data_IF_529396307940
#
_entry.id   IF_529396307940
#
_cell.length_a   1.000
_cell.length_b   1.000
_cell.length_c   1.000
_cell.angle_alpha   90.00
_cell.angle_beta   90.00
_cell.angle_gamma   90.00
#
_symmetry.space_group_name_H-M   'P 1'
#
loop_
_entity.id
_entity.type
_entity.pdbx_description
1 polymer ?
#
# COMPACT_ATOMS: atom_id res chain seq x y z
N UNK A 1 14.66 11.39 17.22
CA UNK A 1 15.38 10.60 16.89
C UNK A 1 15.20 9.08 16.42
N UNK A 2 15.23 8.04 15.54
CA UNK A 2 14.39 6.79 15.67
C UNK A 2 15.17 6.07 16.13
N UNK A 3 14.23 4.73 16.58
CA UNK A 3 14.48 3.74 17.71
C UNK A 3 15.93 2.72 16.68
N UNK A 4 15.95 2.79 15.64
CA UNK A 4 16.59 2.22 15.13
C UNK A 4 17.97 2.17 15.16
N UNK A 5 18.53 3.57 15.63
CA UNK A 5 19.30 3.73 15.81
C UNK A 5 20.29 3.41 17.10
N UNK A 6 19.34 3.41 17.99
CA UNK A 6 19.33 2.57 19.33
C UNK A 6 19.77 1.43 19.66
N UNK A 7 19.94 0.80 18.36
CA UNK A 7 20.47 -0.67 19.17
C UNK A 7 22.04 -0.80 18.00
N UNK A 8 22.58 -2.30 18.34
CA UNK A 8 23.16 -2.87 17.19
C UNK A 8 22.47 -4.26 16.86
N UNK A 9 22.97 -4.62 15.74
CA UNK A 9 21.99 -5.70 14.82
C UNK A 9 23.02 -6.55 14.40
N UNK A 10 22.78 -7.83 15.29
CA UNK A 10 23.70 -9.24 14.56
C UNK A 10 23.64 -9.21 13.12
N UNK A 11 24.44 -10.02 12.14
CA UNK A 11 24.55 -10.49 11.03
C UNK A 11 22.93 -10.31 10.45
N UNK A 12 22.28 -11.66 10.96
CA UNK A 12 21.01 -12.37 10.57
C UNK A 12 20.04 -10.95 10.73
N UNK A 13 19.78 -10.38 11.99
CA UNK A 13 18.75 -8.80 11.82
C UNK A 13 19.12 -7.94 10.47
N UNK A 14 20.19 -7.86 10.75
CA UNK A 14 21.00 -6.58 9.24
C UNK A 14 20.45 -7.05 7.99
N UNK A 15 21.17 -8.40 8.01
CA UNK A 15 20.83 -8.99 6.49
C UNK A 15 19.38 -9.22 6.16
N UNK A 16 18.41 -9.43 6.51
CA UNK A 16 16.89 -9.82 6.96
C UNK A 16 16.29 -8.26 6.36
N UNK A 17 16.82 -7.01 7.31
CA UNK A 17 15.98 -5.57 6.71
C UNK A 17 16.70 -5.12 5.85
N UNK A 18 17.57 -5.42 5.03
CA UNK A 18 18.56 -5.55 3.89
C UNK A 18 17.21 -6.26 2.46
N UNK A 19 17.24 -7.08 2.94
CA UNK A 19 16.77 -8.44 2.01
C UNK A 19 14.73 -7.38 1.94
N UNK A 20 14.29 -7.02 3.13
CA UNK A 20 13.35 -6.67 2.99
C UNK A 20 12.87 -5.48 2.42
N UNK A 21 13.51 -4.71 2.32
CA UNK A 21 13.73 -3.63 1.64
C UNK A 21 14.51 -3.25 0.03
N UNK A 22 15.02 -4.87 -0.09
CA UNK A 22 15.38 -5.32 -1.51
C UNK A 22 13.79 -5.57 -2.38
N UNK A 23 13.20 -6.41 -1.50
CA UNK A 23 12.65 -7.12 -2.04
C UNK A 23 10.79 -5.72 -2.45
N UNK A 24 10.71 -5.10 -1.03
CA UNK A 24 10.19 -4.22 -1.42
C UNK A 24 9.96 -2.80 -2.54
N UNK A 25 11.58 -2.92 -2.71
CA UNK A 25 11.71 -1.95 -4.16
C UNK A 25 11.56 -2.73 -5.01
N UNK A 26 11.88 -3.87 -5.51
CA UNK A 26 11.73 -4.81 -6.45
C UNK A 26 10.16 -5.30 -6.48
N UNK A 27 9.24 -5.19 -5.50
CA UNK A 27 7.67 -5.35 -6.06
C UNK A 27 7.47 -4.45 -6.26
N UNK A 28 7.43 -2.91 -6.05
CA UNK A 28 7.13 -2.05 -6.42
C UNK A 28 7.46 -1.60 -8.36
N UNK A 29 9.27 -2.12 -8.30
CA UNK A 29 9.85 -2.12 -10.19
C UNK A 29 8.83 -3.08 -11.13
N UNK A 30 8.53 -4.62 -10.50
CA UNK A 30 7.32 -5.02 -11.10
C UNK A 30 5.83 -4.86 -11.14
N UNK A 31 5.57 -4.01 -10.16
CA UNK A 31 4.10 -3.68 -9.93
C UNK A 31 4.04 -2.73 -11.36
N UNK A 32 5.12 -1.38 -11.45
CA UNK A 32 5.41 -0.64 -11.83
C UNK A 32 5.21 -1.04 -13.80
N UNK A 33 5.95 -1.94 -13.93
CA UNK A 33 5.85 -2.79 -15.18
C UNK A 33 4.54 -3.13 -15.38
N UNK A 34 4.05 -3.92 -14.80
CA UNK A 34 2.69 -4.36 -14.78
C UNK A 34 1.42 -3.73 -15.32
N UNK A 35 1.64 -2.24 -14.17
CA UNK A 35 0.66 -1.16 -14.39
C UNK A 35 0.58 -0.29 -15.75
N UNK A 36 1.51 -0.01 -16.46
CA UNK A 36 2.33 0.24 -16.98
C UNK A 36 1.35 -0.52 -18.77
N UNK A 37 1.94 -1.60 -18.25
CA UNK A 37 1.68 -2.14 -19.68
C UNK A 37 0.39 -3.28 -20.21
N UNK A 38 -0.33 -3.31 -18.64
CA UNK A 38 -1.41 -3.52 -18.62
C UNK A 38 -2.67 -2.14 -18.74
N UNK A 39 -2.02 -1.04 -18.89
CA UNK A 39 -3.26 -0.34 -18.77
C UNK A 39 -4.20 -0.25 -19.19
N UNK A 40 -3.75 -0.33 -20.76
CA UNK A 40 -5.03 -0.25 -22.05
C UNK A 40 -5.73 -1.22 -21.90
N UNK A 41 -6.06 -2.34 -21.25
CA UNK A 41 -7.18 -3.70 -21.01
C UNK A 41 -8.44 -3.26 -20.53
N UNK A 42 -8.35 -2.23 -20.10
CA UNK A 42 -9.63 -1.27 -19.52
C UNK A 42 -9.92 0.14 -20.33
N UNK A 43 -11.76 0.10 -20.39
CA UNK A 43 -12.23 1.37 -20.86
C UNK A 43 -11.37 2.69 -20.71
N UNK A 44 -11.06 3.73 -21.22
CA UNK A 44 -10.45 5.22 -21.29
C UNK A 44 -10.83 5.51 -19.61
N UNK A 45 -11.72 5.68 -19.20
CA UNK A 45 -12.28 6.27 -17.95
C UNK A 45 -11.93 5.40 -16.82
N UNK A 46 -11.66 4.08 -16.95
CA UNK A 46 -10.45 3.53 -15.83
C UNK A 46 -9.15 3.42 -15.96
N UNK A 47 -8.49 3.83 -17.08
CA UNK A 47 -7.21 3.94 -17.31
C UNK A 47 -6.05 4.53 -16.61
N UNK A 48 -6.78 6.04 -15.93
CA UNK A 48 -6.19 6.94 -15.30
C UNK A 48 -6.00 6.15 -14.02
N UNK A 49 -6.61 4.83 -13.56
CA UNK A 49 -6.45 3.94 -12.33
C UNK A 49 -5.04 3.66 -12.27
N UNK A 50 -4.91 2.95 -13.34
CA UNK A 50 -3.97 2.29 -13.55
C UNK A 50 -2.60 2.83 -13.89
N UNK A 51 -2.86 4.25 -14.28
CA UNK A 51 -1.59 5.54 -14.65
C UNK A 51 -1.23 5.61 -13.10
N UNK A 52 -2.12 5.80 -12.48
CA UNK A 52 -1.99 6.64 -10.46
C UNK A 52 -1.38 5.34 -10.27
N UNK A 53 -1.82 3.87 -10.42
CA UNK A 53 -1.09 3.08 -9.54
C UNK A 53 0.38 2.96 -10.11
N UNK A 54 0.46 2.95 -11.71
CA UNK A 54 2.56 3.43 -11.64
C UNK A 54 3.01 4.51 -11.35
N UNK A 55 2.03 5.54 -10.86
CA UNK A 55 2.69 6.65 -10.06
C UNK A 55 3.23 6.44 -8.62
N UNK A 56 2.08 5.66 -7.77
CA UNK A 56 2.74 4.94 -7.13
C UNK A 56 3.64 4.10 -6.68
N UNK A 57 3.72 2.98 -7.49
CA UNK A 57 4.74 2.51 -7.68
C UNK A 57 5.92 3.02 -8.09
N UNK A 58 6.19 4.04 -8.75
CA UNK A 58 7.10 4.86 -9.06
C UNK A 58 7.97 5.36 -7.71
N UNK A 59 6.77 6.04 -6.80
CA UNK A 59 6.76 6.88 -6.25
C UNK A 59 7.58 6.24 -4.62
N UNK A 60 6.94 4.74 -4.39
CA UNK A 60 7.47 4.17 -3.56
C UNK A 60 8.77 3.10 -4.00
N UNK A 61 8.91 2.86 -5.12
CA UNK A 61 10.49 2.40 -5.62
C UNK A 61 11.27 3.43 -4.98
N UNK A 62 11.62 4.52 -5.92
CA UNK A 62 12.30 5.15 -5.15
C UNK A 62 12.56 5.63 -3.93
N UNK A 63 10.94 5.61 -2.88
CA UNK A 63 11.53 5.64 -1.42
C UNK A 63 12.22 4.50 -0.76
N UNK A 64 11.66 3.34 -1.16
CA UNK A 64 12.47 1.60 -0.89
C UNK A 64 13.86 1.93 -1.00
N UNK A 65 13.88 2.53 -1.95
CA UNK A 65 15.29 2.34 -2.78
C UNK A 65 16.33 3.14 -1.88
N UNK A 66 15.96 4.37 -1.56
CA UNK A 66 16.78 5.63 -0.84
C UNK A 66 16.92 5.11 0.58
N UNK A 67 15.43 4.48 1.06
CA UNK A 67 15.57 3.63 2.38
C UNK A 67 16.68 2.54 2.80
N UNK A 68 16.71 2.02 1.66
CA UNK A 68 17.64 0.77 1.64
C UNK A 68 18.78 0.98 2.04
N UNK A 69 19.26 2.36 1.01
CA UNK A 69 20.71 2.88 0.91
C UNK A 69 20.87 3.35 2.16
N UNK A 70 20.41 4.48 2.95
CA UNK A 70 20.33 4.82 4.41
C UNK A 70 20.46 4.26 5.12
N UNK A 71 19.89 2.64 5.07
CA UNK A 71 20.02 1.29 6.31
C UNK A 71 21.58 0.93 5.95
N UNK A 72 22.03 0.64 4.77
CA UNK A 72 23.90 0.17 4.39
C UNK A 72 24.54 1.84 4.92
N UNK A 73 24.16 2.53 5.10
CA UNK A 73 24.81 3.95 5.36
C UNK A 73 24.56 4.42 6.87
N UNK A 74 24.02 3.94 7.01
CA UNK A 74 23.32 4.19 8.71
C UNK A 74 24.53 2.96 9.76
N UNK A 75 24.33 1.62 9.31
CA UNK A 75 25.30 1.20 10.15
C UNK A 75 26.48 -0.08 9.42
N UNK A 76 27.58 -0.70 10.26
CA UNK A 76 29.27 -1.09 10.23
C UNK A 76 29.44 -1.92 10.78
N UNK A 77 29.78 -2.90 10.23
CA UNK A 77 30.10 -4.09 11.10
C UNK A 77 31.64 -3.87 11.75
N UNK A 78 31.46 -3.89 12.87
CA UNK A 78 32.58 -3.86 13.73
C UNK A 78 33.55 -5.31 14.20
N UNK A 79 33.07 -6.28 13.65
CA UNK A 79 34.00 -7.70 13.74
C UNK A 79 32.22 -8.54 14.57
N UNK A 80 31.76 -7.90 15.75
CA UNK A 80 30.83 -8.75 15.85
C UNK A 80 29.07 -8.60 15.99
N UNK A 81 29.13 -7.34 15.75
CA UNK A 81 27.81 -6.41 15.38
C UNK A 81 27.59 -5.41 14.30
N UNK A 82 26.67 -5.07 13.64
CA UNK A 82 26.14 -3.87 12.91
C UNK A 82 26.08 -3.19 14.00
N UNK A 83 26.91 -1.45 13.97
CA UNK A 83 26.72 -1.03 14.76
C UNK A 83 26.45 0.67 14.32
N UNK A 84 25.72 1.45 14.44
CA UNK A 84 25.54 3.10 14.16
C UNK A 84 26.94 3.79 14.18
N UNK A 85 27.40 4.00 12.70
CA UNK A 85 28.61 4.57 12.28
C UNK A 85 28.34 5.43 11.23
N UNK A 86 27.43 5.56 10.46
CA UNK A 86 27.21 6.45 9.54
C UNK A 86 26.01 7.51 10.05
N UNK A 87 25.22 8.18 8.13
CA UNK A 87 24.12 8.98 8.68
C UNK A 87 22.82 8.31 9.34
N UNK A 88 22.04 8.99 10.05
CA UNK A 88 21.21 8.00 10.56
C UNK A 88 19.98 7.93 9.54
N UNK A 89 19.65 6.68 10.33
CA UNK A 89 18.04 5.68 9.47
C UNK A 89 17.36 6.68 9.94
N UNK A 90 16.37 6.92 9.06
CA UNK A 90 15.10 7.42 9.88
C UNK A 90 13.62 6.75 8.74
N UNK A 91 12.91 6.31 9.19
CA UNK A 91 11.60 6.26 8.73
C UNK A 91 10.76 7.53 8.12
N UNK A 92 11.45 8.69 8.71
CA UNK A 92 10.40 9.43 7.86
C UNK A 92 10.45 9.60 6.65
N UNK A 93 11.19 9.22 5.61
CA UNK A 93 10.92 8.77 3.88
C UNK A 93 10.15 8.76 3.79
N UNK A 94 8.95 7.60 4.42
CA UNK A 94 8.08 7.03 3.89
C UNK A 94 6.95 7.76 4.95
N UNK A 95 6.49 8.76 5.07
CA UNK A 95 5.77 9.39 5.70
C UNK A 95 5.80 10.34 4.93
N UNK A 96 6.87 11.29 4.33
CA UNK A 96 6.99 12.20 3.11
C UNK A 96 5.68 11.25 1.64
N UNK A 97 6.98 9.95 1.56
CA UNK A 97 6.37 9.37 0.14
C UNK A 97 5.10 8.96 0.39
N UNK A 98 4.35 8.42 1.73
CA UNK A 98 2.70 8.50 1.82
C UNK A 98 1.75 9.81 1.44
N UNK A 99 2.62 10.46 1.75
CA UNK A 99 1.90 12.34 1.50
C UNK A 99 1.43 12.58 -0.18
N UNK A 100 2.07 11.64 -1.16
CA UNK A 100 2.05 11.73 -2.58
C UNK A 100 1.18 10.34 -2.54
N UNK A 101 1.35 9.26 -1.94
CA UNK A 101 0.71 7.69 -2.39
C UNK A 101 -0.72 7.34 -2.06
N UNK A 102 -1.17 8.04 -0.23
CA UNK A 102 -2.80 7.73 0.37
C UNK A 102 -2.97 8.70 -0.40
N UNK A 103 -3.40 9.87 -1.13
CA UNK A 103 -4.08 10.42 -2.11
C UNK A 103 -4.47 9.82 -3.50
N UNK A 104 -3.25 9.58 -3.90
CA UNK A 104 -3.56 8.81 -5.00
C UNK A 104 -4.17 7.33 -4.85
N UNK A 105 -3.92 6.57 -4.29
CA UNK A 105 -4.31 5.33 -3.59
C UNK A 105 -6.31 5.30 -3.72
N UNK A 106 -6.59 6.44 -2.92
CA UNK A 106 -7.58 6.75 -2.50
C UNK A 106 -8.49 7.48 -3.81
N UNK A 107 -7.57 8.14 -4.45
CA UNK A 107 -8.55 8.71 -5.67
C UNK A 107 -8.78 7.73 -6.89
N UNK A 108 -8.13 6.53 -7.33
CA UNK A 108 -7.53 5.44 -7.85
C UNK A 108 -9.27 4.41 -7.76
N UNK A 109 -9.68 4.44 -6.19
CA UNK A 109 -11.06 3.69 -5.85
C UNK A 109 -11.93 4.92 -6.28
N UNK A 110 -11.99 5.86 -6.03
CA UNK A 110 -13.38 6.59 -6.67
C UNK A 110 -13.14 6.92 -8.20
N UNK A 111 -11.85 6.86 -8.99
CA UNK A 111 -12.05 6.38 -10.35
C UNK A 111 -12.78 4.89 -10.57
N UNK A 112 -12.69 3.94 -9.96
CA UNK A 112 -13.03 2.03 -10.04
C UNK A 112 -14.37 2.44 -9.84
N UNK A 113 -14.77 3.19 -9.42
CA UNK A 113 -16.18 2.71 -8.42
C UNK A 113 -17.22 3.94 -8.99
N UNK A 114 -16.46 4.17 -10.34
CA UNK A 114 -17.43 5.08 -11.15
C UNK A 114 -18.21 6.49 -10.33
N UNK A 115 -17.84 7.16 -8.86
CA UNK A 115 -17.69 8.16 -8.49
C UNK A 115 -17.80 9.57 -9.49
N UNK A 116 -18.45 10.45 -9.41
CA UNK A 116 -18.68 11.56 -10.24
C UNK A 116 -19.02 12.80 -9.34
N UNK A 117 -19.10 13.85 -10.18
CA UNK A 117 -19.58 15.37 -10.37
C UNK A 117 -18.77 15.69 -8.46
N UNK A 118 -20.02 15.96 -7.61
CA UNK A 118 -19.78 16.93 -6.47
C UNK A 118 -19.40 15.64 -5.13
N UNK A 119 -20.01 14.30 -5.69
CA UNK A 119 -19.08 13.10 -4.84
C UNK A 119 -18.05 12.98 -5.04
N UNK A 120 -17.66 13.18 -6.13
CA UNK A 120 -16.01 12.66 -6.46
C UNK A 120 -14.86 13.82 -5.34
N UNK A 121 -15.24 15.30 -6.40
CA UNK A 121 -14.81 16.52 -5.46
C UNK A 121 -14.71 16.24 -4.19
N UNK A 122 -16.30 16.28 -3.18
CA UNK A 122 -15.86 15.97 -1.85
C UNK A 122 -15.25 15.07 -1.58
N UNK A 123 -15.47 13.69 -1.99
CA UNK A 123 -14.67 12.59 -1.34
C UNK A 123 -12.99 12.49 -1.42
N UNK A 124 -12.49 13.11 -2.81
CA UNK A 124 -11.21 13.73 -2.92
C UNK A 124 -10.62 14.46 -1.77
N UNK A 125 -11.37 15.66 -1.55
CA UNK A 125 -10.76 16.35 -0.67
C UNK A 125 -11.04 16.02 0.88
N UNK A 126 -11.65 14.99 1.03
CA UNK A 126 -11.86 14.66 2.20
C UNK A 126 -10.69 13.88 2.19
N UNK A 127 -10.69 12.88 1.73
CA UNK A 127 -9.21 11.85 1.58
C UNK A 127 -8.07 12.95 2.01
N UNK A 128 -7.69 13.23 0.55
CA UNK A 128 -6.74 14.38 0.70
C UNK A 128 -6.23 14.87 1.75
N UNK A 129 -7.45 15.80 2.59
CA UNK A 129 -6.79 16.53 4.16
C UNK A 129 -7.06 15.61 5.22
N UNK A 130 -7.55 14.01 4.79
CA UNK A 130 -7.64 13.60 5.94
C UNK A 130 -6.03 12.58 6.09
N UNK A 131 -6.10 12.21 4.89
CA UNK A 131 -4.66 11.39 4.61
C UNK A 131 -3.41 12.27 4.93
N UNK A 132 -3.31 13.27 4.84
CA UNK A 132 -2.08 14.54 4.90
C UNK A 132 -2.11 14.56 6.25
N UNK A 133 -3.74 15.12 6.96
CA UNK A 133 -3.95 15.15 8.69
C UNK A 133 -2.64 14.03 9.11
N UNK A 134 -3.60 12.85 8.68
CA UNK A 134 -3.59 11.70 9.32
C UNK A 134 -1.67 11.08 9.44
N UNK A 135 -0.70 11.66 8.10
CA UNK A 135 0.55 11.87 7.91
C UNK A 135 1.21 12.49 8.72
N UNK A 136 0.96 13.54 8.59
CA UNK A 136 1.83 14.40 9.49
C UNK A 136 1.50 14.28 10.51
N UNK A 137 0.74 14.26 11.40
CA UNK A 137 0.88 13.89 12.74
C UNK A 137 1.27 12.84 12.94
N UNK A 138 1.28 11.76 12.68
CA UNK A 138 2.15 10.56 13.04
C UNK A 138 3.65 11.00 12.06
N UNK A 139 4.23 11.91 11.71
CA UNK A 139 5.45 11.96 11.20
C UNK A 139 5.95 12.98 12.99
N UNK A 140 5.15 13.79 12.99
CA UNK A 140 5.57 14.70 14.43
C UNK A 140 5.49 13.51 15.39
N UNK A 141 4.79 12.93 15.51
CA UNK A 141 4.67 11.81 16.84
C UNK A 141 6.29 10.61 16.42
N UNK A 142 6.42 10.07 15.41
CA UNK A 142 7.61 9.59 15.57
C UNK A 142 8.87 10.13 15.65
N UNK A 143 8.90 10.86 16.02
CA UNK A 143 10.48 11.74 16.27
C UNK A 143 10.78 11.70 18.04
N UNK A 144 9.47 11.37 18.54
CA UNK A 144 9.38 10.73 19.93
C UNK A 144 9.62 9.39 20.50
N UNK A 145 9.79 8.64 19.70
CA UNK A 145 9.68 7.24 19.17
C UNK A 145 10.61 6.82 20.48
N UNK A 146 11.62 6.95 20.69
CA UNK A 146 13.06 6.70 21.34
C UNK A 146 12.11 7.02 23.16
N UNK A 147 12.22 8.77 23.01
CA UNK A 147 11.55 8.40 24.47
C UNK A 147 10.21 7.90 25.68
N UNK A 148 9.48 8.00 24.03
CA UNK A 148 7.69 7.61 24.31
C UNK A 148 7.32 8.47 25.20
N UNK A 149 7.45 9.98 24.81
CA UNK A 149 7.08 11.12 25.84
C UNK A 149 5.52 11.16 25.88
N UNK A 150 4.71 11.94 25.64
CA UNK A 150 3.46 12.12 25.75
C UNK A 150 3.32 12.69 24.62
N UNK A 151 4.39 13.19 23.58
CA UNK A 151 3.83 13.84 22.39
C UNK A 151 3.61 12.49 21.08
N UNK A 152 4.12 11.45 21.79
CA UNK A 152 4.56 10.05 20.58
C UNK A 152 3.19 9.46 20.82
N UNK A 153 2.32 9.54 21.92
CA UNK A 153 0.71 9.59 21.75
C UNK A 153 -0.07 10.02 21.54
N UNK A 154 0.12 10.84 22.11
CA UNK A 154 -0.83 12.49 21.67
C UNK A 154 -1.26 12.64 20.13
N UNK A 155 0.05 12.72 19.27
CA UNK A 155 0.34 12.71 17.90
C UNK A 155 0.04 11.89 17.04
N UNK A 156 0.23 10.55 17.99
CA UNK A 156 -0.15 9.04 17.20
C UNK A 156 -1.64 8.82 17.58
N UNK A 157 -2.22 9.00 18.44
CA UNK A 157 -3.93 9.34 19.14
C UNK A 157 -4.70 10.43 17.61
N UNK A 158 -4.38 11.84 17.61
CA UNK A 158 -4.58 12.33 16.05
C UNK A 158 -4.68 11.69 15.39
N UNK A 159 -3.59 11.21 14.81
CA UNK A 159 -3.62 10.56 13.55
C UNK A 159 -4.87 9.52 13.38
N UNK A 160 -4.33 8.43 14.66
CA UNK A 160 -5.45 7.88 14.50
C UNK A 160 -6.98 8.39 14.04
N UNK A 161 -7.39 9.68 14.72
CA UNK A 161 -8.82 10.03 14.33
C UNK A 161 -9.40 10.68 13.11
N UNK A 162 -7.68 10.73 12.17
CA UNK A 162 -7.84 11.16 10.81
C UNK A 162 -7.59 9.69 10.13
N UNK A 163 -7.26 8.50 10.42
CA UNK A 163 -7.62 7.33 9.76
C UNK A 163 -8.77 7.05 9.73
N UNK A 164 -9.24 7.02 10.90
CA UNK A 164 -10.91 6.32 11.55
C UNK A 164 -12.07 7.41 10.85
N UNK A 165 -11.79 8.69 10.24
CA UNK A 165 -12.39 9.41 8.92
C UNK A 165 -11.99 8.72 7.77
N UNK A 166 -10.78 8.06 7.72
CA UNK A 166 -10.74 7.60 6.05
C UNK A 166 -11.50 6.39 6.55
N UNK A 167 -11.10 5.47 6.90
CA UNK A 167 -11.62 4.31 7.05
C UNK A 167 -13.25 4.35 7.13
N UNK A 168 -14.06 5.29 7.39
CA UNK A 168 -15.06 5.53 7.55
C UNK A 168 -15.73 6.19 5.97
N UNK A 169 -14.88 7.19 5.25
CA UNK A 169 -15.44 7.08 4.11
C UNK A 169 -15.22 6.60 2.76
N UNK A 170 -13.83 5.40 3.00
CA UNK A 170 -13.70 4.10 2.29
C UNK A 170 -14.96 3.37 2.31
N UNK A 171 -15.31 2.80 3.96
CA UNK A 171 -16.28 1.98 4.08
C UNK A 171 -17.67 2.41 3.01
N UNK A 172 -17.72 3.65 3.14
CA UNK A 172 -19.15 4.43 2.03
C UNK A 172 -19.06 4.71 1.25
N UNK A 173 -17.73 4.63 0.56
CA UNK A 173 -17.46 4.63 -1.04
C UNK A 173 -17.71 3.57 -1.45
N UNK A 174 -17.23 1.97 -1.15
CA UNK A 174 -17.33 0.81 -1.47
C UNK A 174 -18.62 0.28 -1.26
N UNK A 175 -19.24 0.64 -0.12
CA UNK A 175 -20.64 -0.11 0.18
C UNK A 175 -22.08 0.88 -0.56
N UNK A 176 -21.70 1.82 -0.39
CA UNK A 176 -22.71 3.10 -1.10
C UNK A 176 -22.45 2.93 -2.68
N UNK A 177 -21.85 2.16 -3.21
CA UNK A 177 -21.42 2.10 -4.94
C UNK A 177 -20.96 0.52 -5.32
N UNK A 178 -21.16 -0.74 -4.30
CA UNK A 178 -21.34 -1.65 -4.97
C UNK A 178 -22.75 -2.73 -5.19
N UNK A 179 -24.02 -1.40 -5.29
CA UNK A 179 -24.79 -1.69 -5.76
C UNK A 179 -25.35 -1.75 -7.01
N UNK A 180 -24.40 -1.14 -7.76
CA UNK A 180 -24.34 -0.14 -8.95
C UNK A 180 -23.24 -0.96 -9.90
N UNK A 181 -22.76 -1.89 -9.35
CA UNK A 181 -21.59 -2.87 -10.13
C UNK A 181 -22.16 -4.10 -10.33
N UNK A 182 -21.87 -4.32 -11.79
CA UNK A 182 -22.39 -5.51 -12.44
C UNK A 182 -22.12 -6.61 -11.28
N UNK A 183 -23.11 -7.86 -10.99
CA UNK A 183 -23.05 -8.78 -10.10
C UNK A 183 -22.22 -9.61 -9.67
N UNK A 184 -21.23 -9.55 -10.82
CA UNK A 184 -19.73 -10.65 -10.73
C UNK A 184 -18.70 -9.71 -10.38
N UNK A 185 -18.72 -8.64 -10.67
CA UNK A 185 -17.87 -7.71 -9.75
C UNK A 185 -17.91 -7.45 -8.33
N UNK A 186 -19.15 -7.11 -7.56
CA UNK A 186 -19.74 -6.98 -6.63
C UNK A 186 -18.52 -7.62 -5.28
N UNK A 187 -18.19 -8.71 -5.15
CA UNK A 187 -17.18 -9.57 -4.36
C UNK A 187 -15.76 -8.94 -4.20
N UNK A 188 -15.47 -8.45 -5.31
CA UNK A 188 -14.01 -7.70 -5.40
C UNK A 188 -14.12 -6.15 -5.52
N UNK A 189 -15.28 -5.63 -5.10
CA UNK A 189 -15.72 -4.22 -4.74
C UNK A 189 -15.91 -4.49 -3.02
N UNK A 190 -16.47 -5.66 -2.50
CA UNK A 190 -16.40 -5.87 -1.45
C UNK A 190 -15.21 -6.28 -0.68
N UNK A 191 -13.87 -7.10 -1.28
CA UNK A 191 -12.59 -7.30 -0.84
C UNK A 191 -11.89 -6.05 -0.95
N UNK A 192 -11.86 -4.74 -1.81
CA UNK A 192 -11.35 -3.69 -1.36
C UNK A 192 -11.73 -2.93 -0.24
N UNK A 193 -12.75 -3.30 0.75
CA UNK A 193 -12.57 -2.76 1.83
C UNK A 193 -11.93 -3.45 3.14
N UNK A 194 -11.75 -5.17 2.46
CA UNK A 194 -11.08 -5.89 4.10
C UNK A 194 -10.00 -5.84 3.38
N UNK A 195 -9.55 -5.74 1.92
CA UNK A 195 -7.51 -5.64 1.96
C UNK A 195 -7.50 -4.43 2.40
N UNK A 196 -8.25 -2.65 2.68
CA UNK A 196 -7.76 -2.19 2.66
C UNK A 196 -7.58 -1.83 4.24
N UNK A 197 -8.37 -1.99 4.73
CA UNK A 197 -8.67 -2.04 6.48
C UNK A 197 -7.50 -3.15 6.87
N UNK A 198 -7.23 -4.21 6.39
CA UNK A 198 -6.11 -5.12 6.83
C UNK A 198 -4.67 -4.83 6.77
N UNK A 199 -4.52 -4.12 5.43
CA UNK A 199 -3.16 -3.81 5.04
C UNK A 199 -3.05 -2.58 5.71
N UNK A 200 -3.41 -1.52 5.42
CA UNK A 200 -3.55 0.02 6.54
C UNK A 200 -3.81 -0.04 8.02
N UNK A 201 -3.94 -1.01 8.80
CA UNK A 201 -3.89 -1.02 10.14
C UNK A 201 -2.72 -1.74 10.45
N UNK A 202 -1.21 -2.38 9.60
CA UNK A 202 0.36 -2.99 9.88
C UNK A 202 0.89 -1.51 9.94
N UNK A 203 0.23 -0.51 9.48
CA UNK A 203 0.80 0.55 9.54
C UNK A 203 1.02 1.81 11.03
N UNK A 204 0.15 1.76 11.85
CA UNK A 204 -0.29 1.81 12.73
C UNK A 204 0.36 0.80 14.17
N UNK A 205 0.29 -0.40 14.24
CA UNK A 205 1.33 -1.03 14.21
C UNK A 205 2.45 -0.92 14.00
N UNK A 206 3.07 -0.77 13.41
CA UNK A 206 4.37 -0.52 12.86
C UNK A 206 5.06 1.07 13.68
N UNK A 207 4.10 2.15 13.94
CA UNK A 207 4.66 2.99 14.27
C UNK A 207 4.28 2.62 16.17
N UNK A 208 3.37 2.01 16.55
CA UNK A 208 3.66 1.67 18.02
C UNK A 208 4.99 0.47 18.55
N UNK A 209 5.23 -0.23 17.10
CA UNK A 209 6.08 -1.37 17.51
C UNK A 209 7.24 -1.23 18.47
N UNK A 210 7.65 0.51 18.84
CA UNK A 210 8.46 0.66 19.83
C UNK A 210 7.90 0.44 21.40
N UNK A 211 6.80 0.69 20.89
CA UNK A 211 6.35 0.38 22.65
C UNK A 211 5.44 -0.65 22.62
N UNK A 212 5.42 -1.63 21.63
CA UNK A 212 5.11 -2.92 22.12
C UNK A 212 6.27 -3.84 21.88
N UNK A 213 7.64 -3.39 21.02
CA UNK A 213 8.60 -4.79 21.25
C UNK A 213 9.62 -3.55 21.35
N UNK A 214 10.60 -3.40 22.26
CA UNK A 214 11.26 -2.25 22.26
C UNK A 214 12.82 -3.26 22.36
N UNK A 215 13.46 -3.31 20.67
CA UNK A 215 14.39 -4.48 20.71
C UNK A 215 14.89 -4.71 19.32
N UNK A 216 15.81 -4.89 19.20
CA UNK A 216 16.41 -4.84 17.36
C UNK A 216 15.49 -5.94 16.96
N UNK A 217 15.00 -6.85 17.61
CA UNK A 217 13.96 -8.26 17.02
C UNK A 217 12.75 -7.30 16.21
N UNK A 218 12.26 -6.20 17.53
CA UNK A 218 11.26 -5.50 17.03
C UNK A 218 11.51 -4.53 16.10
N UNK A 219 12.57 -3.88 15.86
CA UNK A 219 12.82 -3.02 14.69
C UNK A 219 12.78 -3.82 13.19
N UNK A 220 13.61 -5.39 13.12
CA UNK A 220 13.50 -6.16 11.77
C UNK A 220 11.87 -6.47 11.99
N UNK A 221 10.79 -6.94 13.45
CA UNK A 221 9.62 -6.91 12.90
C UNK A 221 9.11 -5.75 11.82
N UNK A 222 9.16 -4.66 12.21
CA UNK A 222 8.76 -3.12 11.77
C UNK A 222 9.16 -2.92 10.32
N UNK A 223 9.87 -3.58 10.10
CA UNK A 223 10.56 -3.41 8.71
C UNK A 223 9.87 -4.48 7.38
N UNK A 224 10.03 -5.40 8.45
CA UNK A 224 8.83 -7.09 7.92
C UNK A 224 7.57 -6.15 7.87
N UNK A 225 6.76 -5.69 8.68
CA UNK A 225 5.85 -5.14 8.54
C UNK A 225 5.17 -4.06 7.80
N UNK A 226 6.39 -2.92 7.78
CA UNK A 226 6.21 -1.93 6.95
C UNK A 226 5.78 -2.71 5.07
N UNK A 227 7.18 -3.43 4.72
CA UNK A 227 7.23 -3.96 3.53
C UNK A 227 5.38 -5.02 3.19
N UNK A 228 5.46 -5.85 4.28
CA UNK A 228 3.74 -6.52 3.90
C UNK A 228 2.84 -5.24 3.60
N UNK A 229 2.82 -4.36 4.55
CA UNK A 229 1.69 -3.51 4.45
C UNK A 229 2.22 -2.65 2.85
N UNK A 230 3.42 -2.14 2.51
CA UNK A 230 3.21 -1.62 1.20
C UNK A 230 3.18 -2.82 -0.29
N UNK A 231 3.15 -3.97 -0.06
CA UNK A 231 2.94 -4.98 -1.33
C UNK A 231 1.72 -4.81 -0.87
N UNK A 232 0.85 -4.88 0.14
CA UNK A 232 -0.47 -5.15 -0.33
C UNK A 232 -1.08 -4.18 -0.11
N UNK A 233 -0.82 -2.93 0.31
CA UNK A 233 -2.01 -1.81 0.41
C UNK A 233 -1.60 -0.91 -1.21
N UNK A 234 -0.32 -1.11 -1.91
CA UNK A 234 0.14 -0.72 -3.11
C UNK A 234 0.30 -1.53 -4.49
N UNK A 235 0.66 -2.34 -4.35
CA UNK A 235 0.48 -3.85 -5.57
C UNK A 235 -0.66 -4.19 -5.93
N UNK A 236 -0.82 -5.12 -4.44
CA UNK A 236 -1.92 -5.62 -4.67
C UNK A 236 -3.27 -5.60 -4.43
N UNK A 237 -3.41 -4.03 -4.04
CA UNK A 237 -4.42 -3.32 -4.09
C UNK A 237 -4.55 -2.82 -5.41
N UNK A 238 -3.61 -1.95 -6.28
CA UNK A 238 -3.40 -1.63 -7.49
C UNK A 238 -3.81 -3.07 -8.58
N UNK A 239 -3.63 -3.90 -8.42
CA UNK A 239 -4.20 -5.41 -9.19
C UNK A 239 -5.69 -5.48 -8.87
N UNK A 240 -6.00 -4.92 -7.52
CA UNK A 240 -7.57 -5.58 -7.66
C UNK A 240 -8.25 -4.85 -8.01
N UNK A 241 -7.72 -3.12 -8.09
CA UNK A 241 -8.62 -1.99 -8.72
C UNK A 241 -8.61 -2.27 -10.31
N UNK A 242 -7.22 -2.98 -10.78
CA UNK A 242 -7.50 -2.58 -12.14
C UNK A 242 -8.28 -3.81 -12.65
N UNK A 243 -8.30 -5.24 -12.07
CA UNK A 243 -9.34 -6.20 -12.38
C UNK A 243 -10.50 -5.86 -12.70
N UNK A 244 -10.94 -5.19 -11.33
CA UNK A 244 -12.61 -4.93 -11.21
C UNK A 244 -12.45 -3.85 -12.21
N UNK A 245 -11.77 -2.67 -12.53
CA UNK A 245 -12.12 -2.43 -13.61
C UNK A 245 -12.09 -2.65 -15.15
N UNK A 246 -11.03 -3.75 -15.49
CA UNK A 246 -10.95 -4.45 -16.38
C UNK A 246 -12.08 -5.71 -16.66
N UNK A 247 -13.27 -6.25 -15.74
CA UNK A 247 -14.05 -6.73 -15.49
C UNK A 247 -15.68 -6.00 -15.56
N UNK A 248 -15.43 -4.79 -15.44
CA UNK A 248 -16.94 -3.83 -15.78
C UNK A 248 -16.47 -3.50 -17.44
N UNK A 249 -15.09 -3.25 -17.39
CA UNK A 249 -14.81 -2.93 -19.19
C UNK A 249 -15.49 -4.02 -19.97
N UNK A 250 -15.37 -5.26 -19.45
CA UNK A 250 -15.92 -6.63 -20.61
C UNK A 250 -17.36 -6.55 -20.35
N UNK A 251 -17.82 -6.13 -19.18
CA UNK A 251 -19.21 -6.38 -18.98
C UNK A 251 -19.66 -4.86 -20.05
N UNK A 252 -19.37 -4.16 -20.33
CA UNK A 252 -19.44 -2.93 -21.03
C UNK A 252 -18.84 -3.01 -22.17
N UNK A 253 -18.44 -4.75 -22.69
CA UNK A 253 -17.92 -4.69 -24.31
C UNK A 253 -16.79 -4.05 -25.04
N UNK A 254 -16.10 -3.43 -23.85
CA UNK A 254 -14.76 -2.91 -24.73
C UNK A 254 -13.63 -4.03 -24.84
N UNK A 255 -13.45 -3.85 -26.48
CA UNK A 255 -13.03 -4.95 -27.63
C UNK A 255 -11.54 -5.07 -26.83
N UNK A 256 -10.67 -4.29 -26.30
CA UNK A 256 -9.59 -4.58 -25.39
C UNK A 256 -9.63 -5.44 -24.19
N UNK A 257 -11.00 -5.11 -23.45
CA UNK A 257 -10.33 -6.03 -22.66
C UNK A 257 -10.88 -7.30 -22.87
N UNK A 258 -12.43 -7.58 -24.08
CA UNK A 258 -12.44 -9.05 -24.46
C UNK A 258 -11.06 -9.30 -24.59
N UNK A 259 -10.30 -8.58 -25.65
CA UNK A 259 -9.26 -9.71 -26.35
C UNK A 259 -8.43 -10.12 -25.28
N UNK A 260 -7.85 -9.15 -24.45
CA UNK A 260 -6.59 -9.57 -23.10
C UNK A 260 -7.44 -10.87 -22.32
N UNK A 261 -8.63 -11.16 -22.61
CA UNK A 261 -9.32 -12.50 -21.42
C UNK A 261 -9.75 -13.81 -22.02
N UNK A 262 -9.73 -13.62 -23.68
CA UNK A 262 -9.45 -14.65 -24.75
C UNK A 262 -8.34 -15.22 -24.63
N UNK A 263 -7.03 -13.71 -24.54
CA UNK A 263 -5.91 -14.56 -24.51
C UNK A 263 -5.62 -15.07 -23.26
N UNK A 264 -6.07 -15.33 -22.07
CA UNK A 264 -5.58 -15.76 -20.83
C UNK A 264 -5.80 -17.26 -20.87
N UNK A 265 -4.90 -18.08 -20.34
CA UNK A 265 -4.94 -19.77 -20.41
C UNK A 265 -6.19 -19.99 -19.45
N UNK A 266 -7.00 -20.57 -20.22
CA UNK A 266 -7.67 -21.28 -19.85
C UNK A 266 -7.61 -22.41 -19.30
N UNK A 267 -7.83 -22.75 -17.93
CA UNK A 267 -7.49 -24.14 -17.14
C UNK A 267 -7.24 -23.54 -15.66
N UNK A 268 -8.31 -24.62 -14.50
CA UNK A 268 -8.01 -25.00 -13.23
C UNK A 268 -7.18 -26.09 -12.77
N UNK A 269 -6.82 -26.56 -11.86
CA UNK A 269 -6.68 -27.81 -11.23
C UNK A 269 -7.57 -28.76 -11.09
N UNK A 270 -9.14 -27.81 -11.35
CA UNK A 270 -10.24 -28.72 -10.85
C UNK A 270 -11.01 -28.81 -12.20
N UNK A 271 -10.26 -28.30 -13.24
CA UNK A 271 -11.34 -28.70 -14.40
C UNK A 271 -11.29 -30.43 -15.14
N UNK A 272 -11.28 -31.18 -13.89
CA UNK A 272 -11.91 -32.78 -14.23
C UNK A 272 -13.65 -32.47 -14.92
N UNK A 273 -13.45 -32.52 -15.78
CA UNK A 273 -14.84 -32.74 -16.75
C UNK A 273 -16.30 -33.18 -16.19
N UNK A 274 -16.79 -32.08 -16.10
CA UNK A 274 -18.13 -32.56 -16.18
C UNK A 274 -18.98 -32.95 -17.46
N UNK A 275 -18.89 -34.57 -17.11
CA UNK A 275 -19.42 -35.18 -17.94
C UNK A 275 -21.11 -34.86 -18.34
N UNK A 276 -20.93 -34.45 -19.43
CA UNK A 276 -22.66 -34.06 -20.07
C UNK A 276 -22.63 -32.97 -20.76
N UNK A 277 -21.54 -33.20 -21.62
CA UNK A 277 -21.55 -32.07 -22.93
C UNK A 277 -21.95 -32.78 -24.29
N UNK A 278 -23.25 -33.52 -24.38
CA UNK A 278 -23.55 -34.23 -25.82
C UNK A 278 -24.73 -33.00 -26.20
N UNK A 279 -24.29 -32.55 -27.46
CA UNK A 279 -24.69 -32.26 -29.03
C UNK A 279 -23.79 -32.17 -30.32
#
# INVERSE_FOLDING_TARGET
>A
MNVENTFTYDFSQYTIVSHVFTLGYAAMAAGLVYFVLTSRNSLPRYRLSSTLSGVVMLSAFLELLVISQRWDSAFRWDGEAFVQAGTLFSNGYRYMNWSIDVPVLLLQMLIVFGVTGAAFRRGWIVFTVAGLGMIYTGYVGQFHEVERSAPFWVWGSISTVFFLVILALVYRTVYGNVGRMPAEVRPLVKAVWWLLLGSWMLYPGAYLMPAIWDSADGVVARQITYTVADIVSKVVYGILLAVIAQKVSKHEHHEEALAADVTQPRGGITDVAAPGRAA
#
